data_IF_171537363722
#
_entry.id   IF_171537363722
#
_cell.length_a   1.000
_cell.length_b   1.000
_cell.length_c   1.000
_cell.angle_alpha   90.00
_cell.angle_beta   90.00
_cell.angle_gamma   90.00
#
_symmetry.space_group_name_H-M   'P 1'
#
loop_
_entity.id
_entity.type
_entity.pdbx_description
1 polymer ?
#
# COMPACT_ATOMS: atom_id res chain seq x y z
N UNK A 1 8.19 -8.89 -15.26
CA UNK A 1 9.61 -8.91 -15.47
C UNK A 1 10.38 -7.95 -17.19
N UNK A 2 9.67 -8.53 -17.98
CA UNK A 2 9.81 -7.77 -19.98
C UNK A 2 9.85 -6.31 -19.47
N UNK A 3 8.90 -5.71 -18.59
CA UNK A 3 9.01 -4.13 -18.60
C UNK A 3 10.00 -3.50 -17.48
N UNK A 4 10.53 -3.96 -16.84
CA UNK A 4 12.23 -3.61 -15.72
C UNK A 4 13.06 -4.25 -16.69
N UNK A 5 13.16 -5.16 -18.04
CA UNK A 5 14.25 -5.38 -18.55
C UNK A 5 14.59 -4.36 -19.64
N UNK A 6 13.50 -3.47 -19.72
CA UNK A 6 13.42 -2.73 -20.96
C UNK A 6 13.75 -1.12 -20.48
N UNK A 7 14.26 -1.45 -19.01
CA UNK A 7 14.17 0.26 -18.30
C UNK A 7 15.89 0.27 -19.14
N UNK A 8 16.28 1.73 -19.59
CA UNK A 8 17.06 2.19 -20.02
C UNK A 8 18.09 2.23 -18.09
N UNK A 9 18.50 1.40 -17.59
CA UNK A 9 19.48 1.19 -16.37
C UNK A 9 20.60 2.39 -16.34
N UNK A 10 20.66 3.02 -15.47
CA UNK A 10 22.04 4.22 -15.47
C UNK A 10 23.29 3.42 -14.65
N UNK A 11 22.51 2.44 -14.26
CA UNK A 11 23.16 2.06 -12.83
C UNK A 11 23.19 0.28 -12.89
N UNK A 12 24.18 -0.36 -12.06
CA UNK A 12 23.83 -1.85 -11.98
C UNK A 12 22.61 -1.93 -11.32
N UNK A 13 21.66 -2.64 -11.35
CA UNK A 13 20.64 -3.36 -10.71
C UNK A 13 20.06 -4.98 -10.42
N UNK A 14 19.53 -4.93 -9.46
CA UNK A 14 19.17 -7.01 -9.18
C UNK A 14 17.69 -6.40 -9.00
N UNK A 15 16.88 -7.73 -9.60
CA UNK A 15 15.67 -7.94 -9.34
C UNK A 15 15.13 -8.99 -8.50
N UNK A 16 14.42 -8.32 -7.78
CA UNK A 16 13.82 -9.70 -6.47
C UNK A 16 13.02 -10.19 -6.70
N UNK A 17 12.72 -11.45 -6.99
CA UNK A 17 11.11 -11.77 -7.14
C UNK A 17 10.59 -12.61 -5.87
N UNK A 18 9.39 -12.52 -5.03
CA UNK A 18 8.88 -12.81 -4.21
C UNK A 18 7.51 -13.91 -4.92
N UNK A 19 8.01 -15.22 -5.10
CA UNK A 19 6.36 -15.78 -5.25
C UNK A 19 5.91 -16.23 -3.91
N UNK A 20 4.68 -15.77 -3.82
CA UNK A 20 3.50 -16.20 -2.52
C UNK A 20 2.87 -17.38 -2.70
N UNK A 21 3.76 -18.35 -3.16
CA UNK A 21 3.23 -20.01 -3.35
C UNK A 21 1.85 -19.95 -4.36
N UNK A 22 2.45 -19.57 -5.52
CA UNK A 22 1.80 -19.65 -7.28
C UNK A 22 1.55 -21.48 -7.32
N UNK A 23 0.07 -21.61 -7.98
CA UNK A 23 -0.22 -22.94 -7.98
C UNK A 23 -0.52 -23.20 -9.85
N UNK A 24 0.01 -22.06 -10.64
CA UNK A 24 0.08 -21.97 -11.69
C UNK A 24 1.33 -21.78 -12.40
N UNK A 25 1.56 -21.59 -13.71
CA UNK A 25 2.86 -21.42 -14.50
C UNK A 25 3.63 -20.51 -13.77
N UNK A 26 3.27 -19.51 -12.96
CA UNK A 26 4.01 -18.20 -13.11
C UNK A 26 5.74 -18.93 -12.54
N UNK A 27 5.54 -19.32 -11.67
CA UNK A 27 7.27 -20.17 -11.02
C UNK A 27 8.14 -20.68 -12.07
N UNK A 28 7.42 -21.54 -12.43
CA UNK A 28 7.86 -22.02 -14.25
C UNK A 28 8.52 -20.91 -15.04
N UNK A 29 7.96 -19.70 -15.28
CA UNK A 29 8.44 -18.38 -16.16
C UNK A 29 9.31 -17.43 -15.16
N UNK A 30 8.98 -17.53 -13.73
CA UNK A 30 10.41 -16.56 -13.08
C UNK A 30 11.59 -17.84 -13.32
N UNK A 31 11.35 -18.76 -13.33
CA UNK A 31 12.78 -19.70 -13.24
C UNK A 31 13.64 -19.79 -14.82
N UNK A 32 12.58 -18.95 -16.06
CA UNK A 32 13.01 -19.06 -17.52
C UNK A 32 13.72 -17.75 -17.31
N UNK A 33 13.53 -16.83 -16.68
CA UNK A 33 13.97 -15.62 -16.51
C UNK A 33 15.22 -15.78 -15.67
N UNK A 34 15.48 -15.89 -14.81
CA UNK A 34 16.93 -16.49 -13.70
C UNK A 34 17.75 -16.93 -14.50
N UNK A 35 17.13 -18.14 -15.04
CA UNK A 35 17.98 -18.77 -16.18
C UNK A 35 18.49 -17.52 -17.25
N UNK A 36 17.58 -17.06 -17.86
CA UNK A 36 18.05 -15.96 -19.00
C UNK A 36 19.00 -14.61 -17.94
N UNK A 37 18.79 -14.53 -17.16
CA UNK A 37 19.43 -13.47 -16.53
C UNK A 37 20.28 -13.55 -15.12
N UNK A 38 21.17 -14.99 -14.61
CA UNK A 38 21.26 -15.23 -13.50
C UNK A 38 21.85 -14.16 -12.08
N UNK A 39 22.92 -13.33 -12.94
CA UNK A 39 23.45 -11.91 -12.25
C UNK A 39 22.36 -10.99 -11.82
N UNK A 40 21.12 -11.00 -12.19
CA UNK A 40 20.47 -9.92 -11.97
C UNK A 40 18.81 -10.04 -11.34
N UNK A 41 18.72 -11.67 -11.93
CA UNK A 41 17.16 -12.33 -10.83
C UNK A 41 17.72 -13.17 -10.21
N UNK A 42 16.89 -12.98 -8.96
CA UNK A 42 16.71 -13.59 -8.09
C UNK A 42 15.17 -13.94 -7.50
N UNK A 43 15.34 -15.16 -7.03
CA UNK A 43 13.48 -15.81 -6.82
C UNK A 43 13.62 -16.06 -5.49
N UNK A 44 12.72 -15.96 -4.90
CA UNK A 44 12.21 -16.60 -3.50
C UNK A 44 10.61 -16.83 -3.44
N UNK A 45 10.61 -18.29 -2.79
CA UNK A 45 9.21 -18.81 -2.69
C UNK A 45 8.77 -18.80 -1.20
N UNK A 46 7.76 -18.12 -1.02
CA UNK A 46 6.49 -18.22 0.33
C UNK A 46 5.75 -19.26 0.78
N UNK A 47 6.76 -20.40 1.03
CA UNK A 47 5.12 -21.69 0.65
C UNK A 47 3.92 -21.58 1.57
N UNK A 48 2.92 -22.01 0.94
CA UNK A 48 1.99 -22.26 1.68
C UNK A 48 1.51 -23.56 2.21
N UNK A 49 1.06 -23.62 3.42
CA UNK A 49 0.81 -24.71 3.77
C UNK A 49 -0.64 -25.33 4.03
N UNK A 50 -1.03 -26.55 2.98
CA UNK A 50 -2.53 -27.15 2.68
C UNK A 50 -3.27 -26.75 4.16
N UNK A 51 -4.80 -26.36 3.11
CA UNK A 51 -5.96 -26.06 4.74
C UNK A 51 -5.67 -25.23 5.51
N UNK A 52 -4.66 -24.23 5.04
CA UNK A 52 -4.12 -22.83 6.36
C UNK A 52 -4.83 -21.39 5.00
N UNK A 53 -5.62 -21.19 6.10
CA UNK A 53 -6.29 -19.63 5.43
C UNK A 53 -5.24 -19.03 6.00
N UNK A 54 -5.06 -17.98 4.79
CA UNK A 54 -3.56 -16.81 5.41
C UNK A 54 -4.84 -15.58 4.71
N UNK A 55 -4.48 -14.66 5.91
CA UNK A 55 -4.56 -13.10 4.97
C UNK A 55 -3.62 -12.47 4.21
N UNK A 56 -4.65 -12.09 3.21
CA UNK A 56 -3.59 -11.49 1.71
C UNK A 56 -2.82 -10.13 2.26
N UNK A 57 -3.49 -9.35 3.02
CA UNK A 57 -2.53 -8.13 3.18
C UNK A 57 -1.28 -8.92 4.21
N UNK A 58 -1.15 -9.23 5.25
CA UNK A 58 0.30 -9.86 5.69
C UNK A 58 0.60 -10.87 5.54
N UNK A 59 0.12 -11.57 3.87
CA UNK A 59 1.00 -11.95 3.42
C UNK A 59 1.92 -11.51 2.54
N UNK A 60 1.04 -10.37 1.47
CA UNK A 60 1.66 -9.53 0.60
C UNK A 60 2.78 -8.19 1.31
N UNK A 61 2.62 -8.03 2.33
CA UNK A 61 3.37 -7.22 3.65
C UNK A 61 4.74 -8.03 3.73
N UNK A 62 4.71 -9.30 4.23
CA UNK A 62 5.26 -10.23 4.61
C UNK A 62 6.38 -10.55 3.44
N UNK A 63 5.95 -10.59 2.17
CA UNK A 63 6.95 -10.98 0.78
C UNK A 63 7.45 -9.78 0.62
N UNK A 64 6.99 -8.90 0.70
CA UNK A 64 7.62 -7.49 0.62
C UNK A 64 9.22 -7.37 1.16
N UNK A 65 8.29 -7.27 2.53
CA UNK A 65 9.50 -7.28 3.62
C UNK A 65 10.44 -8.22 3.69
N UNK A 66 10.52 -9.58 3.44
CA UNK A 66 11.54 -10.63 2.64
C UNK A 66 12.26 -10.06 2.11
N UNK A 67 12.01 -9.72 0.99
CA UNK A 67 12.59 -8.99 -0.34
C UNK A 67 13.55 -7.95 -0.25
N UNK A 68 12.72 -6.79 0.71
CA UNK A 68 13.46 -5.75 1.40
C UNK A 68 14.77 -5.91 1.97
N UNK A 69 14.68 -7.05 2.73
CA UNK A 69 15.42 -7.15 3.89
C UNK A 69 16.77 -7.89 2.85
N UNK A 70 16.77 -8.70 1.79
CA UNK A 70 17.63 -9.47 0.55
C UNK A 70 18.15 -8.55 -0.25
N UNK A 71 17.16 -7.20 -0.50
CA UNK A 71 17.98 -6.25 -1.23
C UNK A 71 19.25 -5.59 -0.54
N UNK A 72 20.28 -5.28 -2.25
CA UNK A 72 21.50 -4.73 -1.74
C UNK A 72 21.70 -2.90 -2.36
N UNK A 73 20.55 -2.80 -3.19
CA UNK A 73 20.74 -1.40 -4.00
C UNK A 73 20.78 -0.20 -2.85
N UNK A 74 21.07 0.78 -3.28
CA UNK A 74 21.04 2.14 -2.65
C UNK A 74 19.51 2.62 -2.93
N UNK A 75 18.82 2.25 -3.51
CA UNK A 75 17.21 2.43 -4.16
C UNK A 75 16.73 1.00 -3.85
N UNK A 76 14.93 1.42 -3.89
CA UNK A 76 14.41 0.38 -4.08
C UNK A 76 13.01 1.06 -4.70
N UNK A 77 12.32 -0.05 -5.42
CA UNK A 77 11.42 0.09 -6.10
C UNK A 77 10.95 -1.29 -5.87
N UNK A 78 9.13 -1.40 -5.49
CA UNK A 78 8.44 -2.08 -5.29
C UNK A 78 7.29 -2.43 -7.07
N UNK A 79 7.44 -3.08 -7.67
CA UNK A 79 5.95 -3.91 -8.53
C UNK A 79 5.59 -4.93 -8.24
N UNK A 80 4.47 -4.93 -8.27
CA UNK A 80 3.17 -6.38 -8.25
C UNK A 80 3.70 -6.97 -9.69
N UNK A 81 3.07 -8.29 -9.35
CA UNK A 81 3.39 -9.26 -10.15
C UNK A 81 2.69 -8.79 -11.36
N UNK A 82 1.47 -8.53 -11.74
CA UNK A 82 0.82 -7.88 -12.19
C UNK A 82 0.69 -6.82 -13.16
N UNK A 83 1.21 -5.73 -12.67
CA UNK A 83 1.77 -4.64 -13.02
C UNK A 83 2.83 -4.54 -14.22
N UNK A 84 3.25 -3.03 -14.78
CA UNK A 84 4.63 -2.56 -15.42
C UNK A 84 4.80 -1.73 -15.79
N UNK A 85 6.14 -1.17 -15.84
CA UNK A 85 6.36 -0.08 -16.14
C UNK A 85 6.09 0.11 -18.12
N UNK A 86 5.75 1.73 -18.28
CA UNK A 86 5.41 2.22 -18.99
C UNK A 86 6.12 2.94 -19.90
N UNK A 87 7.47 3.74 -19.34
CA UNK A 87 8.53 4.74 -19.52
C UNK A 87 10.19 4.03 -19.07
N UNK A 88 10.99 4.45 -20.05
CA UNK A 88 12.32 3.57 -19.97
C UNK A 88 13.55 4.42 -19.40
N UNK A 89 13.33 5.44 -19.36
CA UNK A 89 13.91 6.64 -18.38
C UNK A 89 13.70 6.96 -16.97
N UNK A 90 12.80 6.96 -16.35
CA UNK A 90 12.40 7.53 -15.09
C UNK A 90 12.97 7.14 -13.88
N UNK A 91 14.37 5.67 -14.03
CA UNK A 91 15.14 5.80 -13.28
C UNK A 91 15.93 6.99 -13.20
N UNK A 92 16.74 7.71 -14.42
CA UNK A 92 17.85 8.57 -14.56
C UNK A 92 16.92 9.65 -13.88
N UNK A 93 15.61 9.82 -14.50
CA UNK A 93 15.12 10.96 -13.83
C UNK A 93 14.96 11.24 -11.89
N UNK A 94 14.76 9.88 -11.51
CA UNK A 94 14.76 9.36 -10.22
C UNK A 94 15.84 10.28 -9.67
N UNK A 95 17.33 9.37 -10.05
CA UNK A 95 18.49 9.78 -9.62
C UNK A 95 19.06 10.85 -9.80
N UNK A 96 18.25 11.66 -11.03
CA UNK A 96 18.83 13.40 -11.10
C UNK A 96 18.57 13.87 -9.80
N UNK A 97 17.45 13.79 -9.70
CA UNK A 97 16.60 14.29 -7.94
C UNK A 97 17.36 13.84 -7.12
N UNK A 98 17.40 13.01 -6.21
CA UNK A 98 18.28 12.41 -5.71
C UNK A 98 19.54 13.30 -5.67
N UNK A 99 20.43 13.22 -6.23
CA UNK A 99 21.51 13.75 -6.38
C UNK A 99 21.59 14.90 -6.26
N UNK A 100 20.61 16.01 -7.03
CA UNK A 100 20.32 17.89 -6.58
C UNK A 100 19.87 17.91 -5.14
N UNK A 101 19.44 16.64 -4.76
CA UNK A 101 18.58 16.83 -2.64
C UNK A 101 19.08 15.41 -1.93
N UNK A 102 19.99 15.84 -1.33
CA UNK A 102 20.08 14.84 -0.62
C UNK A 102 19.19 14.50 0.58
N UNK A 103 18.07 15.51 1.03
CA UNK A 103 17.14 15.13 1.96
C UNK A 103 15.75 14.24 1.40
N UNK A 104 15.68 14.09 -0.03
CA UNK A 104 15.11 13.16 -0.87
C UNK A 104 15.13 11.49 -0.10
N UNK A 105 14.07 11.44 0.17
CA UNK A 105 14.00 9.68 0.69
C UNK A 105 13.07 9.02 -0.60
N UNK A 106 11.90 9.93 -1.11
CA UNK A 106 11.69 9.11 -1.94
C UNK A 106 11.21 10.18 -3.50
N UNK A 107 11.34 9.38 -4.96
CA UNK A 107 11.06 10.20 -5.84
C UNK A 107 9.76 9.90 -6.55
N UNK A 108 8.24 10.31 -6.82
CA UNK A 108 7.11 10.30 -7.07
C UNK A 108 7.27 10.33 -8.24
N UNK A 109 6.07 9.61 -9.08
CA UNK A 109 5.80 9.66 -10.54
C UNK A 109 4.25 9.76 -10.21
N UNK A 110 3.69 9.81 -11.42
CA UNK A 110 2.30 9.53 -12.16
C UNK A 110 2.20 7.85 -12.69
N UNK A 111 1.08 7.75 -13.05
CA UNK A 111 0.87 6.30 -13.50
C UNK A 111 -0.49 6.37 -13.88
N UNK A 112 -0.56 5.36 -15.35
CA UNK A 112 -1.76 4.68 -15.55
C UNK A 112 -2.44 3.31 -14.71
N UNK A 113 -4.07 3.93 -15.20
CA UNK A 113 -4.82 2.90 -14.89
C UNK A 113 -4.85 2.30 -16.67
N UNK A 114 -4.49 0.85 -15.97
CA UNK A 114 -4.68 0.36 -17.28
C UNK A 114 -6.02 -1.08 -17.21
N UNK A 115 -6.58 -1.14 -18.25
CA UNK A 115 -7.68 -1.80 -18.22
C UNK A 115 -7.99 -2.81 -19.01
N UNK A 116 -7.94 -4.11 -18.12
CA UNK A 116 -7.46 -5.12 -18.83
C UNK A 116 -8.46 -5.81 -19.95
N UNK A 117 -9.47 -5.41 -19.67
CA UNK A 117 -10.88 -5.84 -20.94
C UNK A 117 -10.88 -5.24 -22.06
N UNK A 118 -10.69 -3.96 -22.19
CA UNK A 118 -10.97 -3.42 -23.24
C UNK A 118 -9.36 -2.60 -23.63
N UNK A 119 -8.10 -3.28 -22.70
CA UNK A 119 -6.73 -2.15 -23.17
C UNK A 119 -6.58 -0.62 -23.21
N UNK A 120 -7.69 -0.18 -22.84
CA UNK A 120 -7.65 1.09 -22.36
C UNK A 120 -6.82 1.57 -21.19
N UNK A 121 -6.08 2.93 -21.41
CA UNK A 121 -5.70 3.30 -20.21
C UNK A 121 -6.43 4.98 -19.80
N UNK A 122 -6.28 5.12 -18.55
CA UNK A 122 -6.26 6.72 -18.10
C UNK A 122 -5.73 6.66 -17.28
N UNK A 123 -4.94 8.35 -17.31
CA UNK A 123 -3.94 8.86 -16.44
C UNK A 123 -4.72 8.47 -14.80
N UNK A 124 -4.17 8.80 -13.72
CA UNK A 124 -4.12 9.19 -12.65
C UNK A 124 -3.95 10.41 -12.68
N UNK A 125 -4.78 11.34 -12.36
CA UNK A 125 -5.60 12.81 -12.50
C UNK A 125 -5.29 13.52 -10.87
N UNK A 126 -4.34 14.36 -10.73
CA UNK A 126 -3.95 14.54 -9.35
C UNK A 126 -3.83 16.19 -8.99
N UNK A 127 -4.11 16.86 -10.15
CA UNK A 127 -4.08 18.30 -10.05
C UNK A 127 -2.56 18.31 -8.94
N UNK A 128 -1.25 17.52 -9.48
CA UNK A 128 -0.28 17.81 -8.83
C UNK A 128 0.95 18.25 -9.58
N UNK A 129 1.27 19.11 -9.13
CA UNK A 129 2.56 19.71 -10.02
C UNK A 129 4.08 19.15 -9.76
N UNK A 130 5.01 19.51 -10.18
CA UNK A 130 5.96 18.46 -10.23
C UNK A 130 7.27 19.43 -9.20
N UNK A 131 7.88 19.22 -8.52
CA UNK A 131 8.65 19.59 -7.47
C UNK A 131 8.94 18.77 -5.68
N UNK A 132 9.19 19.33 -4.78
CA UNK A 132 9.41 18.84 -3.91
C UNK A 132 8.47 19.06 -2.95
N UNK A 133 7.33 17.75 -2.30
CA UNK A 133 6.29 17.80 -1.46
C UNK A 133 6.33 18.05 -0.19
N UNK A 134 5.35 19.15 0.34
CA UNK A 134 4.96 19.47 1.82
C UNK A 134 4.39 17.89 1.82
N UNK A 135 5.55 17.24 2.73
CA UNK A 135 5.08 15.79 3.60
C UNK A 135 3.78 15.65 4.17
N UNK A 136 3.29 16.75 5.07
CA UNK A 136 1.98 16.87 6.13
C UNK A 136 1.16 16.97 4.71
N UNK A 137 1.07 17.71 3.60
CA UNK A 137 0.33 18.04 2.53
C UNK A 137 -0.26 16.67 1.86
N UNK A 138 1.10 16.45 1.24
CA UNK A 138 1.14 14.92 1.08
C UNK A 138 0.54 13.63 1.97
N UNK A 139 0.78 13.28 3.06
CA UNK A 139 -0.20 12.35 4.03
C UNK A 139 -2.10 12.93 4.18
N UNK A 140 -2.19 14.57 4.39
CA UNK A 140 -3.30 14.92 4.36
C UNK A 140 -4.05 14.38 3.39
N UNK A 141 -3.73 14.93 2.23
CA UNK A 141 -4.50 14.80 1.09
C UNK A 141 -3.81 13.75 -0.47
N UNK A 142 -2.78 13.22 -0.55
CA UNK A 142 -2.13 12.52 -1.66
C UNK A 142 -2.01 11.51 -1.01
N UNK A 143 -1.84 10.47 -2.32
CA UNK A 143 -1.70 8.95 -2.70
C UNK A 143 -0.36 9.17 -4.12
N UNK A 144 0.24 8.26 -4.04
CA UNK A 144 1.03 7.27 -5.24
C UNK A 144 0.82 6.15 -4.88
N UNK A 145 0.84 4.99 -5.85
CA UNK A 145 1.12 3.71 -5.95
C UNK A 145 2.70 3.61 -5.69
N UNK A 146 3.39 2.50 -4.69
CA UNK A 146 4.08 2.26 -4.57
C UNK A 146 5.38 1.26 -5.94
N UNK A 147 4.61 1.03 -6.62
CA UNK A 147 5.06 0.98 -8.04
C UNK A 147 5.30 2.13 -8.97
N UNK A 148 4.92 3.05 -8.41
CA UNK A 148 5.34 4.57 -9.05
C UNK A 148 6.38 5.28 -8.03
N UNK A 149 6.65 4.27 -6.95
CA UNK A 149 7.79 5.61 -6.57
C UNK A 149 8.98 4.73 -6.63
N UNK A 150 10.38 5.26 -6.85
CA UNK A 150 11.82 5.27 -6.30
C UNK A 150 12.01 5.44 -4.92
N UNK A 151 12.71 4.80 -4.22
CA UNK A 151 13.05 5.32 -2.82
C UNK A 151 14.52 4.65 -1.98
N UNK A 152 14.85 5.88 -1.44
CA UNK A 152 16.04 5.23 -1.07
C UNK A 152 15.98 4.17 0.06
N UNK A 153 17.14 3.33 0.02
CA UNK A 153 16.89 2.50 0.73
C UNK A 153 17.46 2.51 2.13
N UNK A 154 16.76 2.75 2.91
CA UNK A 154 17.34 3.11 4.30
C UNK A 154 16.30 1.95 5.17
N UNK A 155 16.40 1.01 4.83
CA UNK A 155 15.87 -0.62 5.44
C UNK A 155 16.78 -1.08 6.03
N UNK A 156 17.11 -0.84 7.31
CA UNK A 156 18.18 -2.20 7.63
C UNK A 156 17.24 -3.42 8.74
N UNK A 157 18.02 -4.32 9.18
CA UNK A 157 17.36 -4.99 9.81
C UNK A 157 16.33 -4.56 10.61
N UNK A 158 17.01 -3.87 11.61
CA UNK A 158 15.84 -3.35 12.46
C UNK A 158 14.50 -2.81 12.53
N UNK A 159 14.48 -2.30 11.34
CA UNK A 159 13.74 -1.11 10.56
C UNK A 159 12.52 -2.48 10.17
N UNK A 160 13.46 -3.31 9.40
CA UNK A 160 12.55 -4.56 8.76
C UNK A 160 11.81 -5.07 10.03
N UNK A 161 12.60 -5.83 10.87
CA UNK A 161 11.73 -6.43 12.08
C UNK A 161 10.39 -5.84 12.95
N UNK A 162 10.54 -4.23 13.20
CA UNK A 162 10.09 -3.20 13.57
C UNK A 162 8.79 -3.73 12.49
N UNK A 163 9.11 -3.51 11.19
CA UNK A 163 7.67 -3.34 10.23
C UNK A 163 7.05 -4.61 10.29
N UNK A 164 7.80 -5.54 10.41
CA UNK A 164 7.61 -6.83 10.39
C UNK A 164 6.30 -7.05 11.48
N UNK A 165 6.54 -6.71 12.17
CA UNK A 165 5.58 -6.51 13.37
C UNK A 165 4.04 -5.37 13.38
N UNK A 166 4.12 -4.77 12.07
CA UNK A 166 2.52 -4.27 11.98
C UNK A 166 2.04 -4.87 10.89
N UNK A 167 2.71 -5.84 10.45
CA UNK A 167 1.44 -6.87 9.04
C UNK A 167 1.02 -6.63 8.30
N UNK A 168 1.46 -5.13 7.92
CA UNK A 168 0.91 -4.45 6.80
C UNK A 168 1.91 -3.72 6.26
N UNK A 169 2.32 -3.65 5.09
CA UNK A 169 3.28 -3.08 4.25
C UNK A 169 2.94 -2.41 2.79
N UNK A 170 1.85 -1.60 2.68
CA UNK A 170 1.38 -1.34 1.66
C UNK A 170 1.73 0.22 1.30
N UNK A 171 0.85 0.54 -0.08
CA UNK A 171 1.11 2.01 -0.71
C UNK A 171 1.42 2.99 0.22
N UNK A 172 0.63 3.17 1.37
CA UNK A 172 0.45 3.85 1.84
C UNK A 172 1.50 4.02 3.18
N UNK A 173 1.31 2.61 3.81
CA UNK A 173 2.19 2.41 4.69
C UNK A 173 3.66 2.55 4.31
N UNK A 174 4.28 2.21 3.75
CA UNK A 174 5.54 2.28 2.49
C UNK A 174 6.08 3.78 2.81
N UNK A 175 4.74 4.84 1.92
CA UNK A 175 5.59 5.38 1.57
C UNK A 175 5.65 6.89 2.76
N UNK A 176 4.58 6.69 3.31
CA UNK A 176 4.43 7.27 4.93
C UNK A 176 5.33 7.47 5.90
N UNK A 177 5.81 5.84 5.88
CA UNK A 177 6.97 5.47 6.33
C UNK A 177 8.19 5.81 6.11
N UNK A 178 8.49 5.88 4.99
CA UNK A 178 9.85 7.16 4.11
C UNK A 178 9.94 8.04 4.38
N UNK A 179 8.55 9.03 4.36
CA UNK A 179 8.66 10.56 5.06
C UNK A 179 8.90 11.10 6.29
N UNK A 180 8.87 9.87 6.85
CA UNK A 180 9.65 10.44 8.70
C UNK A 180 11.23 10.41 8.17
N UNK A 181 12.11 10.06 7.22
CA UNK A 181 13.33 10.32 6.92
C UNK A 181 13.84 10.97 6.16
N UNK A 182 12.95 11.88 5.31
CA UNK A 182 13.21 12.73 4.55
C UNK A 182 11.89 13.25 3.84
N UNK A 183 12.32 13.65 2.31
CA UNK A 183 11.23 14.60 1.21
C UNK A 183 11.11 13.74 0.62
N UNK A 184 9.84 14.00 -0.06
CA UNK A 184 9.54 13.40 -1.11
C UNK A 184 9.63 14.36 -2.64
N UNK A 185 10.05 13.82 -3.55
CA UNK A 185 10.04 14.75 -4.86
C UNK A 185 8.94 14.48 -6.16
N UNK A 186 7.89 15.28 -6.06
CA UNK A 186 6.86 14.35 -7.36
C UNK A 186 7.45 14.87 -8.76
N UNK A 187 7.32 13.97 -9.77
CA UNK A 187 7.26 14.23 -11.27
C UNK A 187 6.35 13.93 -12.16
N UNK A 188 5.31 14.79 -12.58
CA UNK A 188 4.47 14.77 -13.20
C UNK A 188 4.48 13.90 -14.58
N UNK A 189 4.99 12.57 -14.37
CA UNK A 189 5.33 11.78 -15.20
C UNK A 189 4.86 10.63 -15.19
N UNK A 190 3.62 9.74 -15.94
CA UNK A 190 3.69 8.74 -16.14
C UNK A 190 4.75 7.32 -16.72
N UNK A 191 4.92 6.56 -15.49
CA UNK A 191 5.77 5.87 -15.73
C UNK A 191 5.31 4.25 -15.09
N UNK A 192 3.94 4.22 -15.10
CA UNK A 192 3.55 3.08 -14.49
C UNK A 192 2.21 2.87 -14.57
N UNK A 193 2.10 1.32 -15.10
CA UNK A 193 0.80 1.47 -15.65
C UNK A 193 0.01 -0.01 -14.38
N UNK A 194 -1.02 0.39 -13.09
CA UNK A 194 -1.63 -0.58 -12.86
C UNK A 194 -2.66 -0.78 -13.57
N UNK A 195 -2.67 -2.30 -13.34
CA UNK A 195 -3.30 -3.14 -14.07
C UNK A 195 -4.64 -3.22 -12.96
N UNK A 196 -6.05 -3.46 -13.88
CA UNK A 196 -7.35 -3.23 -13.68
C UNK A 196 -7.49 -4.40 -13.96
N UNK A 197 -8.19 -5.61 -13.37
CA UNK A 197 -8.91 -6.61 -13.94
C UNK A 197 -10.21 -7.19 -13.06
N UNK A 198 -10.61 -8.08 -13.52
CA UNK A 198 -12.16 -8.25 -12.75
C UNK A 198 -11.79 -9.16 -11.31
N UNK A 199 -10.55 -9.71 -11.13
CA UNK A 199 -9.80 -10.29 -10.11
C UNK A 199 -9.00 -9.48 -8.74
N UNK A 200 -9.08 -8.17 -9.56
CA UNK A 200 -8.68 -7.51 -8.29
C UNK A 200 -9.29 -7.15 -6.86
N UNK A 201 -7.86 -7.53 -6.21
CA UNK A 201 -8.70 -7.37 -4.67
C UNK A 201 -9.59 -6.28 -4.31
N UNK A 202 -8.78 -5.26 -4.23
CA UNK A 202 -9.32 -3.91 -4.27
C UNK A 202 -10.44 -3.44 -5.03
N UNK A 203 -10.70 -3.79 -6.27
CA UNK A 203 -12.17 -3.49 -6.91
C UNK A 203 -13.28 -4.42 -6.40
N UNK A 204 -12.65 -5.62 -5.71
CA UNK A 204 -14.00 -6.35 -5.94
C UNK A 204 -14.51 -5.98 -4.62
N UNK A 205 -14.38 -5.32 -3.81
CA UNK A 205 -14.34 -5.02 -2.11
C UNK A 205 -15.48 -4.30 -2.27
N UNK A 206 -16.53 -3.70 -1.41
CA UNK A 206 -17.61 -3.19 -1.37
C UNK A 206 -16.67 -1.46 -0.54
N UNK A 207 -17.67 -0.77 -1.11
CA UNK A 207 -16.83 0.72 -0.35
C UNK A 207 -16.92 0.68 0.89
N UNK A 208 -17.66 -0.01 1.50
CA UNK A 208 -17.82 0.36 3.26
C UNK A 208 -16.43 -0.64 3.56
N UNK A 209 -16.11 -1.77 3.30
CA UNK A 209 -15.38 -2.65 3.33
C UNK A 209 -13.67 -1.85 2.93
N UNK A 210 -13.67 -1.00 1.76
CA UNK A 210 -12.51 -0.47 1.82
C UNK A 210 -11.98 0.76 2.41
N UNK A 211 -13.04 1.31 3.39
CA UNK A 211 -13.23 1.90 4.16
C UNK A 211 -13.03 1.33 5.85
N UNK A 212 -13.00 0.33 5.86
CA UNK A 212 -12.74 -0.63 7.11
C UNK A 212 -11.68 -0.98 6.92
N UNK A 213 -10.68 -1.55 5.78
CA UNK A 213 -8.97 -1.43 5.58
C UNK A 213 -8.65 0.14 5.58
N UNK A 214 -8.89 1.26 5.07
CA UNK A 214 -8.68 2.40 5.35
C UNK A 214 -8.10 3.10 7.04
N UNK A 215 -8.77 2.43 7.68
CA UNK A 215 -9.08 2.44 9.10
C UNK A 215 -8.06 2.00 9.85
N UNK A 216 -7.83 0.84 9.61
CA UNK A 216 -6.44 -0.67 9.55
C UNK A 216 -5.52 0.39 9.08
N UNK A 217 -4.98 0.56 8.12
CA UNK A 217 -3.99 1.34 7.67
C UNK A 217 -3.55 2.92 8.08
N UNK A 218 -4.44 3.40 8.24
CA UNK A 218 -3.98 4.55 9.37
C UNK A 218 -3.78 4.30 10.77
N UNK A 219 -4.70 3.55 11.54
CA UNK A 219 -4.02 2.79 12.81
C UNK A 219 -2.58 2.41 12.80
N UNK A 220 -1.97 1.69 12.08
CA UNK A 220 -0.95 1.04 11.25
C UNK A 220 0.05 2.15 11.20
N UNK A 221 -0.15 3.10 10.08
CA UNK A 221 0.35 4.18 9.46
C UNK A 221 0.73 5.42 11.09
N UNK A 222 -0.04 5.22 11.98
CA UNK A 222 0.30 5.97 13.12
C UNK A 222 0.83 5.35 14.45
N UNK A 223 1.13 4.28 14.10
CA UNK A 223 2.30 3.64 14.96
C UNK A 223 3.78 3.54 14.58
N UNK A 224 3.55 2.89 13.36
CA UNK A 224 4.73 3.22 12.35
C UNK A 224 5.74 3.92 11.86
N UNK A 225 4.46 5.63 11.82
CA UNK A 225 4.90 6.48 11.59
C UNK A 225 4.39 7.87 12.39
N UNK A 226 4.37 7.64 13.61
CA UNK A 226 4.06 8.57 14.48
C UNK A 226 3.83 9.81 14.18
N UNK A 227 5.01 10.61 14.02
CA UNK A 227 5.05 12.15 13.06
C UNK A 227 4.05 12.61 12.28
N UNK A 228 3.10 11.70 11.79
CA UNK A 228 2.38 11.78 11.13
C UNK A 228 0.82 12.33 12.07
N UNK A 229 0.76 11.70 12.31
CA UNK A 229 -0.70 10.68 13.23
C UNK A 229 -1.65 11.67 12.99
N UNK A 230 -1.41 12.93 13.58
CA UNK A 230 -2.34 14.38 13.77
C UNK A 230 -2.96 14.65 11.76
N UNK A 231 -1.44 14.49 11.09
CA UNK A 231 -1.94 14.40 9.42
C UNK A 231 -2.74 13.84 9.16
N UNK A 232 -2.95 12.71 9.48
CA UNK A 232 -3.41 11.55 9.15
C UNK A 232 -5.26 11.73 9.35
N UNK A 233 -5.55 12.55 10.38
CA UNK A 233 -6.75 12.66 11.36
C UNK A 233 -7.75 12.87 10.35
N UNK A 234 -7.84 14.14 9.12
CA UNK A 234 -8.88 13.90 8.14
C UNK A 234 -9.07 12.48 7.63
N UNK A 235 -8.30 12.15 7.12
CA UNK A 235 -8.40 10.84 6.63
C UNK A 235 -9.42 9.69 6.83
N UNK A 236 -8.54 9.27 8.23
CA UNK A 236 -9.38 8.79 9.46
C UNK A 236 -10.60 8.88 9.57
N UNK A 237 -10.61 10.21 10.04
CA UNK A 237 -12.68 10.62 10.24
C UNK A 237 -12.92 10.07 8.93
N UNK A 238 -12.66 10.58 7.51
CA UNK A 238 -13.26 10.66 6.16
C UNK A 238 -13.86 8.83 6.29
N UNK A 239 -13.28 8.13 6.55
CA UNK A 239 -13.50 6.62 5.95
C UNK A 239 -14.04 5.93 7.79
N UNK A 240 -14.21 6.61 8.98
CA UNK A 240 -15.15 6.44 9.88
C UNK A 240 -16.54 6.94 9.73
N UNK A 241 -16.21 8.17 9.14
CA UNK A 241 -17.56 8.96 8.75
C UNK A 241 -18.51 8.00 7.62
N UNK A 242 -17.96 7.37 7.04
CA UNK A 242 -18.89 6.85 5.89
C UNK A 242 -19.16 5.37 7.01
N UNK A 243 -18.25 4.55 7.73
CA UNK A 243 -18.67 3.48 8.10
C UNK A 243 -19.95 3.60 9.41
N UNK A 244 -20.00 4.89 9.81
CA UNK A 244 -21.01 5.72 11.08
C UNK A 244 -22.04 5.88 9.98
N UNK A 245 -22.12 6.35 9.04
CA UNK A 245 -23.49 7.17 8.33
C UNK A 245 -24.33 5.38 8.18
N UNK A 246 -23.65 4.15 7.56
CA UNK A 246 -24.47 2.96 7.38
C UNK A 246 -24.27 2.25 8.50
N UNK A 247 -23.93 2.01 9.79
CA UNK A 247 -23.73 1.48 11.10
C UNK A 247 -25.15 0.31 11.11
N UNK A 248 -26.30 0.88 10.61
CA UNK A 248 -27.26 0.48 10.87
C UNK A 248 -27.59 -0.66 9.79
N UNK A 249 -27.07 -1.02 8.68
CA UNK A 249 -26.94 -1.72 7.60
C UNK A 249 -25.23 -2.35 7.43
N UNK A 250 -24.48 -2.24 8.29
CA UNK A 250 -23.39 -2.79 7.81
C UNK A 250 -23.32 -4.23 8.03
N UNK A 251 -23.71 -4.87 8.55
CA UNK A 251 -24.19 -6.59 8.15
C UNK A 251 -24.59 -6.94 7.28
N UNK A 252 -25.78 -6.05 6.41
CA UNK A 252 -26.02 -6.57 5.25
C UNK A 252 -25.32 -6.51 4.21
N UNK A 253 -24.67 -4.92 3.98
CA UNK A 253 -23.83 -4.16 3.11
C UNK A 253 -22.81 -4.75 3.19
N UNK A 254 -21.76 -5.50 3.97
CA UNK A 254 -20.77 -6.36 4.12
C UNK A 254 -20.91 -8.04 3.68
N UNK A 255 -22.04 -8.19 3.91
CA UNK A 255 -22.14 -9.66 4.26
C UNK A 255 -21.82 -9.96 5.19
N UNK A 256 -22.39 -11.58 5.71
CA UNK A 256 -22.09 -12.26 7.16
C UNK A 256 -20.87 -12.60 7.27
N UNK A 257 -20.68 -13.57 6.50
CA UNK A 257 -19.02 -13.58 6.27
C UNK A 257 -18.20 -12.87 6.35
N UNK A 258 -17.93 -11.58 5.86
CA UNK A 258 -17.42 -10.43 5.52
C UNK A 258 -17.93 -9.40 6.88
N UNK A 259 -18.46 -9.24 7.33
CA UNK A 259 -18.71 -8.49 8.92
C UNK A 259 -18.52 -9.50 9.62
N UNK A 260 -18.42 -11.13 9.74
CA UNK A 260 -17.97 -11.98 11.30
C UNK A 260 -16.55 -11.71 11.09
N UNK A 261 -15.74 -11.34 9.82
CA UNK A 261 -14.39 -11.11 9.80
C UNK A 261 -13.81 -10.38 10.77
N UNK A 262 -14.07 -9.17 10.08
CA UNK A 262 -13.56 -7.82 10.36
C UNK A 262 -14.27 -8.16 12.17
N UNK A 263 -15.28 -8.50 12.86
CA UNK A 263 -15.08 -8.27 13.77
C UNK A 263 -14.49 -9.79 15.01
N UNK A 264 -14.47 -11.00 13.95
CA UNK A 264 -13.82 -12.16 15.48
C UNK A 264 -12.05 -11.90 14.57
N UNK A 265 -11.73 -11.62 13.81
CA UNK A 265 -9.60 -12.06 13.12
C UNK A 265 -9.51 -10.13 13.23
N UNK A 266 -10.37 -9.44 13.71
CA UNK A 266 -9.68 -8.06 14.20
C UNK A 266 -9.26 -7.78 15.29
N UNK A 267 -8.27 -8.61 16.01
CA UNK A 267 -8.07 -8.01 17.16
C UNK A 267 -6.92 -7.14 16.88
N UNK A 268 -6.52 -7.05 15.64
CA UNK A 268 -5.66 -5.84 15.17
C UNK A 268 -6.22 -4.70 14.51
N UNK A 269 -7.36 -4.10 14.53
CA UNK A 269 -8.33 -3.17 14.77
C UNK A 269 -9.01 -2.68 16.59
N UNK A 270 -6.91 -2.43 17.18
CA UNK A 270 -7.43 -1.92 18.27
C UNK A 270 -8.14 -0.57 18.68
N UNK A 271 -9.01 -0.30 17.44
CA UNK A 271 -9.55 0.77 17.61
C UNK A 271 -11.34 0.41 17.75
N UNK A 272 -10.99 0.60 19.46
CA UNK A 272 -12.87 -0.18 20.35
C UNK A 272 -13.82 0.57 19.00
N UNK A 273 -13.94 2.21 18.92
CA UNK A 273 -14.98 2.95 18.30
C UNK A 273 -15.06 2.39 17.14
N UNK A 274 -14.12 1.88 16.26
CA UNK A 274 -14.48 1.29 14.98
C UNK A 274 -15.48 0.15 15.16
N UNK A 275 -15.04 -0.69 16.15
CA UNK A 275 -16.01 -2.25 16.51
C UNK A 275 -16.55 -1.76 17.45
N UNK A 276 -17.34 -0.64 18.10
CA UNK A 276 -18.13 -0.50 18.36
C UNK A 276 -19.50 0.21 17.38
N UNK A 277 -19.08 1.13 16.12
CA UNK A 277 -19.92 0.86 15.13
C UNK A 277 -20.76 -0.31 14.51
N UNK A 278 -19.41 -1.28 13.81
CA UNK A 278 -19.43 -2.33 13.75
C UNK A 278 -20.88 -3.21 14.38
N UNK A 279 -20.57 -3.34 15.95
CA UNK A 279 -21.73 -3.84 16.67
C UNK A 279 -22.73 -3.20 17.27
N UNK A 280 -22.97 -2.06 16.35
CA UNK A 280 -24.27 -0.87 16.55
C UNK A 280 -25.43 -1.10 17.02
N UNK A 281 -25.64 -2.03 16.35
CA UNK A 281 -27.26 -3.05 16.61
C UNK A 281 -27.68 -3.92 17.94
N UNK A 282 -26.52 -4.15 18.38
CA UNK A 282 -26.59 -4.89 19.61
C UNK A 282 -25.31 -4.40 20.56
N UNK A 283 -25.80 -3.02 20.71
CA UNK A 283 -25.17 -2.30 21.28
C UNK A 283 -26.56 -1.66 22.61
N UNK A 284 -26.03 -1.48 23.57
CA UNK A 284 -27.13 -0.97 24.33
C UNK A 284 -27.03 0.54 24.39
N UNK A 285 -28.85 1.09 24.52
CA UNK A 285 -29.04 2.63 24.53
C UNK A 285 -27.67 3.49 24.80
N UNK A 286 -26.88 3.28 26.43
CA UNK A 286 -26.11 3.89 26.53
C UNK A 286 -24.95 4.41 26.10
N UNK A 287 -24.63 2.63 25.16
CA UNK A 287 -23.25 2.64 24.32
C UNK A 287 -23.28 3.26 23.16
N UNK A 288 -24.57 3.12 22.38
CA UNK A 288 -25.13 3.84 21.44
C UNK A 288 -25.01 5.40 21.43
N UNK A 289 -25.73 6.04 22.98
CA UNK A 289 -25.24 7.51 23.07
C UNK A 289 -23.45 7.56 23.25
N UNK A 290 -22.53 6.75 24.20
CA UNK A 290 -21.51 6.99 24.06
C UNK A 290 -20.86 6.92 22.54
N UNK A 291 -21.12 6.52 21.50
CA UNK A 291 -20.50 6.25 20.16
C UNK A 291 -21.28 7.51 19.49
N UNK A 292 -22.25 8.22 19.56
CA UNK A 292 -22.58 9.30 18.94
C UNK A 292 -21.78 10.42 19.61
N UNK A 293 -21.34 10.58 20.60
CA UNK A 293 -20.79 11.79 21.62
C UNK A 293 -19.34 11.63 20.88
N UNK A 294 -18.47 10.57 20.66
CA UNK A 294 -17.15 10.35 20.19
C UNK A 294 -17.04 10.70 18.92
N UNK A 295 -18.44 10.27 17.92
CA UNK A 295 -18.52 10.77 16.50
C UNK A 295 -18.79 12.59 16.48
N UNK A 296 -19.35 12.81 17.44
CA UNK A 296 -19.59 14.26 17.64
C UNK A 296 -18.27 15.22 17.73
N UNK A 297 -17.61 14.43 18.62
CA UNK A 297 -16.19 14.95 19.31
C UNK A 297 -15.17 14.65 17.79
N UNK A 298 -14.77 13.73 17.03
CA UNK A 298 -14.30 13.78 15.79
C UNK A 298 -14.47 14.47 15.19
N UNK A 299 -16.09 14.76 14.46
CA UNK A 299 -16.32 16.07 13.63
C UNK A 299 -15.70 17.21 14.05
N UNK A 300 -16.05 17.49 15.65
CA UNK A 300 -15.30 18.71 15.59
C UNK A 300 -13.63 19.09 15.51
N UNK A 301 -13.52 17.75 15.50
CA UNK A 301 -11.73 17.88 15.88
C UNK A 301 -11.35 17.87 15.05
N UNK A 302 -11.87 17.77 13.50
CA UNK A 302 -11.49 17.86 11.92
C UNK A 302 -10.65 19.26 11.79
#
# INVERSE_FOLDING_TARGET
>A
INSILAIKMPCDYEILIGDDGSTDDTLEKIKEFQNLYPDKIKYFVMPREKNKKYNFIHRAAANRLNLAEKASGDYIMFLDGDDFFCDKNFVNDALEKFNQNRKLVACAFNFYYFYEKDKSTKLFDRNLSSGILDNKLYVKKHYTHSGAIVFKNILDSKKIDFLKRSKNFDDNVITIYFLQFGNLCYINKPIYAYRQTDSSIWNSMSEIEQHLLNTMDYEIISRVAPKFKKDLAGRQYNSIHKIYKNRENLEQMLGENIYNKYLKENSELKNQFVLDILNWNKLSFVKRFIVKLKYMYLRCSK
#
